data_IF_520012466918
#
_entry.id   IF_520012466918
#
_cell.length_a   1.000
_cell.length_b   1.000
_cell.length_c   1.000
_cell.angle_alpha   90.00
_cell.angle_beta   90.00
_cell.angle_gamma   90.00
#
_symmetry.space_group_name_H-M   'P 1'
#
loop_
_entity.id
_entity.type
_entity.pdbx_description
1 polymer ?
#
# COMPACT_ATOMS: atom_id res chain seq x y z
N UNK A 1 -5.71 11.95 -19.09
CA UNK A 1 -5.95 10.72 -19.32
C UNK A 1 -6.59 9.48 -19.97
N UNK A 2 -5.91 8.19 -20.55
CA UNK A 2 -7.18 7.25 -20.94
C UNK A 2 -8.32 6.93 -20.68
N UNK A 3 -8.99 6.74 -20.67
CA UNK A 3 -10.47 5.86 -19.88
C UNK A 3 -10.17 4.97 -19.29
N UNK A 4 -8.63 3.73 -19.27
CA UNK A 4 -8.47 2.93 -18.71
C UNK A 4 -7.79 3.19 -17.48
N UNK A 5 -7.07 4.22 -17.57
CA UNK A 5 -6.11 5.16 -16.66
C UNK A 5 -7.04 6.01 -15.58
N UNK A 6 -8.25 5.83 -15.91
CA UNK A 6 -9.43 6.91 -15.36
C UNK A 6 -9.85 5.65 -14.19
N UNK A 7 -10.49 4.80 -15.00
CA UNK A 7 -11.14 3.71 -14.67
C UNK A 7 -10.10 3.07 -13.39
N UNK A 8 -8.93 2.13 -13.55
CA UNK A 8 -7.99 2.30 -12.98
C UNK A 8 -7.65 3.32 -11.71
N UNK A 9 -7.71 4.12 -11.87
CA UNK A 9 -7.58 5.30 -10.66
C UNK A 9 -8.99 5.35 -9.67
N UNK A 10 -10.30 5.28 -10.57
CA UNK A 10 -11.27 4.82 -9.72
C UNK A 10 -11.33 3.71 -8.64
N UNK A 11 -10.62 2.74 -9.22
CA UNK A 11 -10.65 1.14 -8.86
C UNK A 11 -9.94 1.59 -7.42
N UNK A 12 -8.52 1.86 -8.04
CA UNK A 12 -7.53 2.28 -6.36
C UNK A 12 -8.21 2.84 -5.38
N UNK A 13 -8.97 4.32 -5.96
CA UNK A 13 -9.50 5.20 -4.58
C UNK A 13 -10.44 4.32 -3.76
N UNK A 14 -11.23 3.42 -4.25
CA UNK A 14 -12.23 2.81 -4.00
C UNK A 14 -11.94 1.05 -3.32
N UNK A 15 -10.66 0.62 -3.26
CA UNK A 15 -10.60 -0.24 -3.01
C UNK A 15 -9.51 0.18 -1.83
N UNK A 16 -8.93 1.34 -2.13
CA UNK A 16 -8.13 1.75 -1.05
C UNK A 16 -8.61 2.60 0.19
N UNK A 17 -10.00 2.95 0.01
CA UNK A 17 -10.94 3.49 0.84
C UNK A 17 -11.18 2.41 1.89
N UNK A 18 -11.68 0.80 1.23
CA UNK A 18 -11.96 -0.07 1.82
C UNK A 18 -10.73 -1.08 2.69
N UNK A 19 -9.71 -0.80 2.75
CA UNK A 19 -8.55 -1.42 3.04
C UNK A 19 -8.56 -1.04 4.39
N UNK A 20 -8.72 -0.14 4.58
CA UNK A 20 -8.36 0.29 6.15
C UNK A 20 -9.51 -0.70 6.79
N UNK A 21 -10.73 0.03 6.51
CA UNK A 21 -12.05 -0.24 7.39
C UNK A 21 -12.09 -1.88 7.19
N UNK A 22 -12.03 -2.08 6.23
CA UNK A 22 -12.04 -3.56 6.67
C UNK A 22 -10.80 -4.60 7.43
N UNK A 23 -10.15 -3.75 7.58
CA UNK A 23 -9.10 -4.38 8.15
C UNK A 23 -9.04 -3.85 9.77
N UNK A 24 -9.29 -2.72 10.36
CA UNK A 24 -10.11 -2.34 11.49
C UNK A 24 -10.37 -3.57 12.36
N UNK A 25 -11.44 -4.50 11.91
CA UNK A 25 -11.44 -5.35 13.45
C UNK A 25 -10.35 -6.63 13.00
N UNK A 26 -9.91 -6.79 11.57
CA UNK A 26 -8.80 -7.84 12.48
C UNK A 26 -7.61 -7.47 12.77
N UNK A 27 -7.26 -6.06 13.02
CA UNK A 27 -6.10 -5.59 13.75
C UNK A 27 -6.65 -5.45 15.20
N UNK A 28 -7.91 -5.85 15.53
CA UNK A 28 -8.34 -5.69 17.26
C UNK A 28 -8.62 -7.22 17.49
N UNK A 29 -8.61 -8.41 16.33
CA UNK A 29 -8.90 -9.71 16.68
C UNK A 29 -7.49 -10.42 17.35
N UNK A 30 -6.63 -10.00 16.02
CA UNK A 30 -5.40 -10.86 15.46
C UNK A 30 -4.37 -10.28 16.39
N UNK A 31 -3.30 -10.41 15.94
CA UNK A 31 -2.08 -10.04 16.01
C UNK A 31 -1.51 -9.04 14.56
N UNK A 32 -0.51 -8.32 14.82
CA UNK A 32 -0.48 -7.55 13.95
C UNK A 32 0.48 -7.90 12.49
N UNK A 33 1.20 -9.22 12.83
CA UNK A 33 1.30 -10.16 11.78
C UNK A 33 0.30 -11.26 11.30
N UNK A 34 -0.29 -11.32 11.43
CA UNK A 34 -1.72 -11.72 10.73
C UNK A 34 -2.04 -11.32 9.51
N UNK A 35 -2.01 -9.83 10.19
CA UNK A 35 -2.64 -8.92 8.20
C UNK A 35 -1.52 -9.10 6.97
N UNK A 36 -0.37 -9.28 7.91
CA UNK A 36 0.88 -9.49 6.90
C UNK A 36 0.34 -11.23 6.28
N UNK A 37 0.05 -11.87 6.90
CA UNK A 37 0.19 -13.47 6.14
C UNK A 37 -1.14 -13.79 5.56
N UNK A 38 -2.33 -12.94 6.29
CA UNK A 38 -3.53 -13.04 5.78
C UNK A 38 -3.62 -12.56 4.38
N UNK A 39 -2.77 -11.45 3.89
CA UNK A 39 -2.30 -10.46 2.74
C UNK A 39 -1.72 -12.38 1.33
N UNK A 40 -0.62 -12.42 2.69
CA UNK A 40 0.01 -13.37 1.33
C UNK A 40 -0.70 -14.62 1.21
N UNK A 41 -1.51 -15.12 2.23
CA UNK A 41 -2.02 -16.70 1.78
C UNK A 41 -3.15 -16.25 0.62
N UNK A 42 -3.96 -14.97 0.90
CA UNK A 42 -5.17 -14.58 -0.45
C UNK A 42 -4.29 -14.26 -1.42
N UNK A 43 -2.84 -13.77 -1.70
CA UNK A 43 -2.15 -13.38 -2.94
C UNK A 43 -1.90 -14.88 -3.53
N UNK A 44 -0.95 -15.69 -2.80
CA UNK A 44 -0.02 -16.73 -2.92
C UNK A 44 -1.29 -17.86 -3.48
N UNK A 45 -2.90 -18.10 -2.78
CA UNK A 45 -3.96 -19.04 -3.73
C UNK A 45 -4.30 -18.00 -4.65
N UNK A 46 -4.45 -17.43 -5.27
CA UNK A 46 -4.87 -16.03 -6.39
C UNK A 46 -3.66 -16.39 -7.63
N UNK A 47 -2.24 -16.24 -7.05
CA UNK A 47 -1.46 -17.21 -8.13
C UNK A 47 -1.14 -18.49 -8.48
N UNK A 48 -1.60 -19.18 -7.53
CA UNK A 48 -1.73 -20.52 -7.74
C UNK A 48 -2.40 -20.94 -8.68
N UNK A 49 -4.00 -20.08 -9.01
CA UNK A 49 -5.03 -20.33 -9.50
C UNK A 49 -4.63 -19.46 -10.99
N UNK A 50 -3.65 -19.04 -11.11
CA UNK A 50 -3.59 -18.32 -12.41
C UNK A 50 -2.16 -18.06 -13.16
N UNK A 51 -1.56 -19.20 -12.22
CA UNK A 51 -0.24 -19.93 -12.97
C UNK A 51 -0.13 -20.07 -13.94
N UNK A 52 -1.25 -21.42 -14.27
CA UNK A 52 -1.08 -21.65 -15.51
C UNK A 52 -1.25 -21.02 -17.14
N UNK A 53 -1.76 -20.09 -16.50
CA UNK A 53 -2.22 -19.16 -17.59
C UNK A 53 -1.11 -17.99 -17.45
N UNK A 54 -0.45 -18.16 -17.03
CA UNK A 54 0.92 -16.83 -17.42
C UNK A 54 1.88 -17.58 -17.35
N UNK A 55 2.15 -18.92 -17.12
CA UNK A 55 3.63 -20.00 -17.00
C UNK A 55 4.31 -19.81 -17.51
N UNK A 56 4.38 -18.83 -19.26
CA UNK A 56 5.49 -18.44 -20.21
C UNK A 56 6.31 -17.17 -19.19
N UNK A 57 5.33 -16.32 -19.07
CA UNK A 57 5.73 -14.73 -18.17
C UNK A 57 6.37 -15.62 -17.26
N UNK A 58 6.13 -16.91 -16.10
CA UNK A 58 7.28 -17.19 -15.28
C UNK A 58 8.63 -17.35 -16.03
N UNK A 59 8.85 -18.18 -16.92
CA UNK A 59 9.67 -19.08 -17.72
C UNK A 59 10.72 -17.89 -17.99
N UNK A 60 10.35 -16.76 -19.08
CA UNK A 60 10.94 -15.71 -19.22
C UNK A 60 11.42 -14.91 -17.80
N UNK A 61 10.95 -14.27 -16.90
CA UNK A 61 11.36 -14.20 -15.47
C UNK A 61 12.52 -15.06 -14.72
N UNK A 62 12.73 -16.41 -15.10
CA UNK A 62 13.32 -16.81 -14.32
C UNK A 62 14.64 -17.24 -15.34
N UNK A 63 14.71 -16.63 -16.78
CA UNK A 63 15.53 -16.48 -17.55
C UNK A 63 16.56 -15.10 -17.11
N UNK A 64 15.61 -14.23 -16.68
CA UNK A 64 16.07 -12.33 -16.16
C UNK A 64 16.97 -12.82 -15.13
N UNK A 65 16.29 -13.37 -14.21
CA UNK A 65 16.58 -13.73 -13.29
C UNK A 65 17.97 -14.05 -13.07
N UNK A 66 18.32 -15.48 -13.59
CA UNK A 66 19.76 -16.07 -14.29
C UNK A 66 20.81 -15.06 -14.87
N UNK A 67 20.01 -13.57 -15.76
CA UNK A 67 21.35 -13.30 -16.30
C UNK A 67 21.80 -11.91 -15.34
N UNK A 68 20.28 -11.76 -14.13
CA UNK A 68 20.39 -10.26 -13.65
C UNK A 68 19.93 -10.78 -12.15
N UNK A 69 20.47 -11.31 -11.36
CA UNK A 69 19.99 -11.98 -10.21
C UNK A 69 19.84 -10.76 -8.81
N UNK A 70 20.30 -9.61 -9.50
CA UNK A 70 19.94 -8.77 -8.33
C UNK A 70 18.58 -7.87 -8.48
N UNK A 71 17.98 -8.77 -9.50
CA UNK A 71 16.51 -8.29 -9.71
C UNK A 71 15.40 -9.12 -8.94
N UNK A 72 16.23 -10.69 -8.98
CA UNK A 72 15.46 -11.68 -7.68
C UNK A 72 15.57 -11.09 -6.06
N UNK A 73 16.65 -10.64 -6.18
CA UNK A 73 16.96 -10.25 -4.87
C UNK A 73 15.91 -8.87 -4.15
N UNK A 74 16.10 -8.48 -5.37
CA UNK A 74 14.96 -6.83 -5.21
C UNK A 74 13.76 -7.31 -5.17
N UNK A 75 13.49 -8.27 -5.85
CA UNK A 75 12.05 -8.47 -5.52
C UNK A 75 11.58 -9.43 -4.22
N UNK A 76 12.35 -10.16 -4.09
CA UNK A 76 12.31 -10.74 -2.60
C UNK A 76 12.48 -9.72 -1.42
N UNK A 77 13.05 -8.84 -1.56
CA UNK A 77 13.01 -7.74 -1.15
C UNK A 77 11.82 -6.97 -0.65
N UNK A 78 10.83 -6.74 -2.13
CA UNK A 78 9.81 -5.95 -1.78
C UNK A 78 8.85 -7.20 -1.12
N UNK A 79 8.92 -8.11 -0.96
CA UNK A 79 8.34 -9.42 -0.11
C UNK A 79 8.63 -8.85 1.39
N UNK A 80 9.54 -8.81 1.67
CA UNK A 80 10.04 -8.45 3.10
C UNK A 80 9.23 -6.98 3.53
N UNK A 81 9.53 -6.16 2.36
CA UNK A 81 9.06 -4.62 2.68
C UNK A 81 7.75 -4.35 2.86
N UNK A 82 6.71 -5.11 2.21
CA UNK A 82 5.50 -4.98 2.28
C UNK A 82 4.86 -5.91 3.24
N UNK A 83 5.65 -7.20 3.92
CA UNK A 83 5.18 -7.69 5.27
C UNK A 83 5.84 -6.78 6.56
N UNK A 84 6.77 -5.79 6.49
CA UNK A 84 6.35 -5.00 7.70
C UNK A 84 5.96 -3.75 7.29
N UNK A 85 6.14 -3.45 6.27
CA UNK A 85 5.13 -2.07 5.90
C UNK A 85 3.62 -2.34 6.17
N UNK A 86 2.83 -3.36 6.24
CA UNK A 86 1.41 -3.78 6.58
C UNK A 86 1.15 -3.98 8.08
N UNK A 87 2.50 -4.85 8.65
CA UNK A 87 2.63 -5.23 10.10
C UNK A 87 2.19 -3.83 10.81
N UNK A 88 3.69 -2.67 10.81
CA UNK A 88 3.63 -1.24 10.97
C UNK A 88 2.32 -0.46 10.81
N UNK A 89 1.95 -0.49 9.67
CA UNK A 89 0.37 0.41 9.55
C UNK A 89 -0.69 -0.46 10.21
N UNK A 90 -0.97 -1.64 10.63
CA UNK A 90 -1.87 -2.40 11.38
C UNK A 90 -1.42 -2.01 13.09
N UNK A 91 -0.82 -1.71 13.24
CA UNK A 91 0.03 -1.37 14.90
C UNK A 91 -0.70 0.17 14.82
N UNK A 92 -0.29 0.87 13.91
CA UNK A 92 -0.93 2.28 13.95
C UNK A 92 -2.41 2.12 13.76
N UNK A 93 -2.76 1.65 12.60
CA UNK A 93 -4.19 1.66 12.60
C UNK A 93 -5.03 1.20 13.54
N UNK A 94 -4.45 0.11 14.50
CA UNK A 94 -5.05 -0.32 15.96
C UNK A 94 -5.71 0.71 16.88
N UNK A 95 -4.95 1.67 17.05
CA UNK A 95 -5.25 2.79 17.82
C UNK A 95 -5.76 3.90 17.51
N UNK A 96 -5.77 4.47 16.00
CA UNK A 96 -6.51 5.63 15.21
C UNK A 96 -6.26 5.35 14.14
N UNK A 97 -7.90 4.91 12.92
CA UNK A 97 -7.47 4.46 11.81
C UNK A 97 -7.29 6.31 11.14
N UNK A 98 -8.09 7.08 11.84
CA UNK A 98 -8.23 8.85 10.92
C UNK A 98 -6.56 9.22 11.04
N UNK A 99 -6.38 9.22 12.46
CA UNK A 99 -4.36 9.72 12.12
C UNK A 99 -3.25 9.25 11.58
N UNK A 100 -3.81 7.81 11.55
CA UNK A 100 -2.88 6.83 10.71
C UNK A 100 -3.12 7.11 8.90
N UNK A 101 -4.03 8.18 8.34
CA UNK A 101 -3.89 8.53 6.85
C UNK A 101 -3.15 9.13 6.77
N UNK A 102 -2.68 10.42 7.96
CA UNK A 102 -1.85 11.79 7.71
C UNK A 102 -0.50 10.90 7.24
N UNK A 103 0.14 10.11 7.54
CA UNK A 103 1.33 9.72 7.21
C UNK A 103 1.51 9.32 5.77
N UNK A 104 0.95 7.97 5.01
CA UNK A 104 1.08 8.05 3.84
C UNK A 104 1.47 8.95 2.86
N UNK A 105 0.79 9.99 3.32
CA UNK A 105 1.07 11.17 2.51
C UNK A 105 2.54 11.67 2.13
N UNK A 106 3.35 11.05 3.39
CA UNK A 106 4.38 11.45 3.83
C UNK A 106 5.43 10.07 3.08
N UNK A 107 4.99 9.29 2.87
CA UNK A 107 5.62 7.99 2.40
C UNK A 107 5.85 8.07 0.55
N UNK A 108 4.60 8.47 0.37
CA UNK A 108 4.70 8.95 -1.15
C UNK A 108 5.68 10.50 -2.09
N UNK A 109 5.48 11.34 -1.02
CA UNK A 109 6.19 12.33 -1.21
C UNK A 109 7.40 12.00 -1.18
N UNK A 110 7.89 10.80 -0.14
CA UNK A 110 9.28 10.75 -0.82
C UNK A 110 9.34 9.71 -1.53
N UNK A 111 8.51 8.92 -1.59
CA UNK A 111 8.74 7.59 -3.10
C UNK A 111 8.57 8.72 -4.30
N UNK A 112 7.97 9.57 -4.37
CA UNK A 112 8.05 10.58 -5.49
C UNK A 112 9.31 11.30 -6.14
N UNK A 113 9.36 12.09 -4.58
CA UNK A 113 10.59 12.74 -5.10
C UNK A 113 12.41 11.64 -5.45
N UNK A 114 12.35 10.26 -4.91
CA UNK A 114 13.30 9.45 -5.16
C UNK A 114 13.01 8.84 -6.72
N UNK A 115 12.06 8.33 -6.93
CA UNK A 115 11.73 8.28 -8.23
C UNK A 115 11.94 9.21 -9.34
N UNK A 116 11.00 10.06 -9.57
CA UNK A 116 11.76 11.44 -9.73
C UNK A 116 13.16 11.68 -10.42
N UNK A 117 13.46 11.60 -9.24
CA UNK A 117 14.91 12.22 -9.24
C UNK A 117 16.41 11.14 -9.83
N UNK A 118 16.01 10.07 -8.89
CA UNK A 118 16.78 9.23 -9.17
C UNK A 118 16.78 8.27 -10.14
N UNK A 119 15.07 7.60 -10.83
CA UNK A 119 14.53 6.64 -11.34
C UNK A 119 13.96 7.08 -12.56
N UNK A 120 13.83 8.49 -12.96
CA UNK A 120 14.10 9.11 -13.97
C UNK A 120 12.34 8.74 -14.46
N UNK A 121 11.67 9.27 -13.06
CA UNK A 121 9.79 8.56 -13.54
C UNK A 121 9.46 10.04 -13.79
N UNK A 122 8.85 10.51 -15.09
CA UNK A 122 8.37 11.62 -15.62
C UNK A 122 7.30 12.20 -14.99
N UNK A 123 7.62 12.74 -14.05
CA UNK A 123 6.39 13.38 -13.70
C UNK A 123 6.31 15.22 -13.87
N UNK A 124 5.44 15.61 -14.54
CA UNK A 124 4.99 17.49 -14.47
C UNK A 124 5.65 17.46 -13.43
N UNK A 125 6.21 18.74 -13.74
CA UNK A 125 6.44 19.58 -12.20
C UNK A 125 5.52 20.56 -11.26
N UNK A 126 4.67 20.27 -11.62
CA UNK A 126 3.07 20.79 -10.75
C UNK A 126 2.84 19.11 -10.17
N UNK A 127 2.52 18.24 -10.92
CA UNK A 127 2.33 17.24 -10.10
C UNK A 127 3.36 16.81 -8.72
N UNK A 128 4.58 17.10 -9.51
CA UNK A 128 5.46 16.78 -8.23
C UNK A 128 5.56 17.64 -7.34
N UNK A 129 5.03 18.78 -7.53
CA UNK A 129 5.46 20.23 -6.46
C UNK A 129 4.03 20.18 -5.74
N UNK A 130 2.71 19.26 -5.94
CA UNK A 130 1.37 18.97 -5.75
C UNK A 130 1.60 17.69 -4.73
N UNK A 131 2.64 16.62 -4.67
CA UNK A 131 2.93 15.47 -4.33
C UNK A 131 3.13 16.12 -2.89
N UNK A 132 4.72 17.08 -2.93
CA UNK A 132 4.88 17.22 -2.09
C UNK A 132 5.04 18.19 -1.26
N UNK A 133 3.86 19.05 -1.26
CA UNK A 133 2.78 20.03 -0.57
C UNK A 133 2.07 19.09 0.28
N UNK A 134 1.30 18.15 -0.49
CA UNK A 134 0.57 17.14 0.65
C UNK A 134 1.01 16.26 1.69
N UNK A 135 2.33 15.90 0.98
CA UNK A 135 3.32 15.52 1.75
C UNK A 135 3.71 16.01 3.56
N UNK A 136 3.82 17.21 3.55
CA UNK A 136 4.43 19.04 4.25
C UNK A 136 3.16 18.55 5.28
N UNK A 137 1.81 18.61 4.16
CA UNK A 137 0.54 18.81 5.12
C UNK A 137 0.22 17.77 5.70
N UNK A 138 0.43 16.20 5.48
CA UNK A 138 1.02 15.42 6.16
C UNK A 138 1.33 15.10 7.57
N UNK A 139 2.61 16.19 7.17
CA UNK A 139 3.48 16.18 8.58
C UNK A 139 3.33 17.34 9.29
N UNK A 140 2.36 18.35 9.11
CA UNK A 140 1.35 19.58 9.75
C UNK A 140 0.79 18.95 10.21
N UNK A 141 -0.24 18.29 9.83
CA UNK A 141 -1.90 17.89 10.63
C UNK A 141 -1.38 16.52 11.35
N UNK A 142 -0.27 15.50 10.78
CA UNK A 142 0.23 14.42 11.49
C UNK A 142 0.63 14.80 12.56
N UNK A 143 1.53 15.95 13.13
CA UNK A 143 1.67 16.44 13.96
C UNK A 143 1.26 17.03 15.07
N UNK A 144 0.09 17.65 14.70
CA UNK A 144 -1.02 18.35 15.73
C UNK A 144 -1.85 17.68 16.33
N UNK A 145 -3.14 17.76 16.75
CA UNK A 145 -3.89 17.21 17.81
C UNK A 145 -3.88 16.05 17.99
N UNK A 146 -4.64 14.91 18.67
CA UNK A 146 -4.79 14.24 19.09
C UNK A 146 -2.96 13.21 18.91
N UNK A 147 -2.87 13.12 17.83
CA UNK A 147 -1.27 12.15 17.29
C UNK A 147 -0.41 12.86 17.86
N UNK A 148 -0.15 14.37 18.52
CA UNK A 148 1.02 14.82 19.38
C UNK A 148 1.07 14.09 20.54
N UNK A 149 -0.41 13.61 21.12
CA UNK A 149 -0.39 13.32 21.91
C UNK A 149 -0.14 11.71 22.42
N UNK A 150 0.10 11.15 21.02
CA UNK A 150 0.45 9.47 21.21
C UNK A 150 1.63 9.19 21.34
N UNK A 151 1.83 7.93 22.17
CA UNK A 151 3.43 7.18 22.70
C UNK A 151 4.44 7.46 21.90
N UNK A 152 5.64 7.45 22.45
CA UNK A 152 6.92 7.38 21.66
C UNK A 152 7.22 6.23 20.87
N UNK A 153 6.38 5.10 21.19
CA UNK A 153 6.45 3.90 21.02
C UNK A 153 5.74 4.06 19.33
N UNK A 154 4.45 4.24 19.14
CA UNK A 154 3.33 4.68 18.38
C UNK A 154 4.53 5.78 17.41
N UNK A 155 4.83 7.09 17.79
CA UNK A 155 5.73 7.37 16.89
C UNK A 155 6.58 7.05 16.03
N UNK A 156 7.42 6.28 17.14
CA UNK A 156 8.49 5.24 16.15
C UNK A 156 7.95 4.05 15.43
N UNK A 157 6.89 3.42 15.27
CA UNK A 157 6.43 2.59 14.49
C UNK A 157 5.65 3.28 13.41
N UNK A 158 5.30 4.52 13.43
CA UNK A 158 4.66 5.36 12.22
C UNK A 158 6.13 5.65 11.55
N UNK A 159 7.19 5.99 11.58
CA UNK A 159 8.62 6.57 10.78
C UNK A 159 8.78 5.12 9.99
N UNK A 160 8.77 3.81 11.36
CA UNK A 160 9.10 2.58 10.49
C UNK A 160 8.22 2.34 9.23
N UNK A 161 7.33 2.61 9.79
CA UNK A 161 5.90 2.26 8.62
C UNK A 161 5.97 3.13 7.44
N UNK A 162 6.33 4.58 7.88
CA UNK A 162 6.68 5.34 6.64
C UNK A 162 7.78 5.44 5.55
N UNK A 163 9.38 4.43 6.41
CA UNK A 163 10.33 3.71 5.54
C UNK A 163 10.12 2.57 4.60
N UNK A 164 9.66 1.73 5.47
CA UNK A 164 8.88 0.54 4.29
C UNK A 164 8.15 1.00 3.13
N UNK A 165 7.01 1.58 3.50
CA UNK A 165 5.82 1.93 2.82
C UNK A 165 6.72 3.20 1.76
N UNK A 166 7.46 3.88 1.68
CA UNK A 166 8.01 4.37 0.40
C UNK A 166 9.18 3.60 -0.12
N UNK A 167 9.24 3.15 0.28
CA UNK A 167 10.86 1.63 -0.59
C UNK A 167 9.96 0.84 -1.19
N UNK A 168 8.39 0.68 -0.82
CA UNK A 168 7.92 -0.67 -2.08
C UNK A 168 7.73 0.14 -3.37
N UNK A 169 7.18 1.65 -3.05
CA UNK A 169 6.85 2.12 -5.02
C UNK A 169 8.15 2.08 -5.59
N UNK A 170 9.43 2.18 -4.88
CA UNK A 170 10.54 2.36 -5.36
C UNK A 170 10.87 1.00 -5.86
N UNK A 171 10.94 -0.04 -5.63
CA UNK A 171 10.81 -1.66 -5.85
C UNK A 171 10.24 -2.09 -6.75
N UNK A 172 8.92 -1.51 -7.10
CA UNK A 172 7.62 -1.60 -7.97
C UNK A 172 8.63 -1.33 -9.10
N UNK A 173 8.88 0.23 -9.04
CA UNK A 173 9.07 0.59 -10.42
C UNK A 173 10.44 -0.03 -10.73
N UNK A 174 11.37 -0.30 -10.07
CA UNK A 174 12.78 -0.90 -10.51
C UNK A 174 12.83 -2.51 -11.24
N UNK A 175 11.53 -2.79 -10.73
CA UNK A 175 11.39 -4.44 -11.25
C UNK A 175 10.20 -4.88 -12.02
N UNK A 176 9.33 -4.25 -11.62
CA UNK A 176 8.27 -4.49 -12.95
C UNK A 176 8.83 -3.93 -14.56
N UNK A 177 9.17 -2.73 -14.79
CA UNK A 177 9.75 -2.63 -16.01
C UNK A 177 10.73 -3.82 -16.42
N UNK A 178 11.65 -4.43 -15.94
CA UNK A 178 12.35 -5.52 -16.28
C UNK A 178 11.70 -6.71 -16.13
N UNK A 179 11.22 -7.48 -15.24
CA UNK A 179 10.54 -8.80 -15.23
C UNK A 179 9.15 -8.78 -15.40
N UNK A 180 8.25 -7.76 -15.66
CA UNK A 180 6.72 -8.03 -15.90
C UNK A 180 6.36 -7.90 -14.46
N UNK A 181 4.87 -7.40 -14.90
CA UNK A 181 4.21 -7.19 -13.63
C UNK A 181 3.51 -8.59 -12.77
N UNK A 182 3.63 -9.57 -13.62
CA UNK A 182 3.25 -11.06 -12.95
C UNK A 182 4.11 -11.98 -12.20
N UNK A 183 5.37 -12.31 -12.73
CA UNK A 183 6.55 -12.54 -12.33
C UNK A 183 6.93 -11.95 -10.79
N UNK A 184 6.92 -10.37 -11.50
CA UNK A 184 7.34 -9.43 -9.86
C UNK A 184 6.11 -9.80 -8.44
N UNK A 185 4.72 -9.61 -8.83
CA UNK A 185 3.77 -10.29 -7.85
C UNK A 185 3.89 -11.68 -7.24
N UNK A 186 3.92 -12.84 -8.24
CA UNK A 186 4.48 -14.05 -7.69
C UNK A 186 5.81 -14.08 -6.73
N UNK A 187 6.62 -13.70 -6.80
CA UNK A 187 7.58 -13.68 -6.47
C UNK A 187 7.89 -13.05 -5.08
N UNK A 188 7.46 -12.16 -5.21
CA UNK A 188 7.42 -10.95 -3.78
C UNK A 188 6.67 -11.75 -2.66
N UNK A 189 5.23 -12.14 -3.45
CA UNK A 189 4.54 -12.84 -2.11
C UNK A 189 4.94 -14.22 -1.86
N UNK A 190 5.48 -15.18 -2.40
CA UNK A 190 6.10 -16.31 -2.39
C UNK A 190 6.84 -15.89 -1.09
N UNK A 191 7.78 -14.77 -0.96
CA UNK A 191 8.67 -14.31 -0.12
C UNK A 191 7.68 -14.11 1.28
N UNK A 192 6.98 -13.56 1.52
CA UNK A 192 5.95 -13.10 2.49
C UNK A 192 5.10 -14.46 2.73
N UNK A 193 5.00 -15.28 2.26
CA UNK A 193 4.31 -16.64 2.20
C UNK A 193 4.91 -17.33 2.68
N UNK A 194 6.66 -17.26 2.73
CA UNK A 194 7.64 -18.19 3.76
C UNK A 194 7.73 -17.65 5.02
N UNK A 195 7.56 -16.22 5.43
CA UNK A 195 7.54 -15.33 6.58
C UNK A 195 6.04 -15.50 7.07
N UNK A 196 5.37 -15.98 6.97
CA UNK A 196 3.84 -16.67 6.93
C UNK A 196 4.29 -18.45 7.40
N UNK A 197 4.53 -18.88 6.69
CA UNK A 197 4.86 -20.55 7.14
C UNK A 197 5.61 -20.21 8.67
N UNK A 198 6.34 -19.79 8.60
CA UNK A 198 7.53 -19.75 10.09
C UNK A 198 6.62 -19.21 11.19
N UNK A 199 5.56 -18.83 11.49
CA UNK A 199 4.68 -18.19 12.57
C UNK A 199 4.08 -19.81 13.18
N UNK A 200 4.49 -19.23 14.61
CA UNK A 200 4.06 -20.52 15.51
C UNK A 200 2.55 -20.90 15.09
N UNK A 201 1.42 -19.75 14.82
CA UNK A 201 0.08 -19.85 14.67
C UNK A 201 -0.09 -20.34 12.73
N UNK A 202 1.15 -20.93 12.40
CA UNK A 202 0.35 -20.85 10.63
C UNK A 202 -0.86 -21.66 10.35
N UNK A 203 -0.93 -22.76 11.18
CA UNK A 203 -1.56 -23.59 10.37
C UNK A 203 -3.26 -23.12 11.18
N UNK A 204 -3.79 -22.46 12.44
CA UNK A 204 -4.50 -21.52 12.49
C UNK A 204 -4.94 -20.05 11.64
N UNK A 205 -3.87 -19.69 11.62
CA UNK A 205 -4.29 -18.51 11.24
C UNK A 205 -4.66 -18.62 9.16
N UNK A 206 -4.17 -19.53 8.97
CA UNK A 206 -4.00 -20.10 7.54
C UNK A 206 -5.79 -20.78 7.57
N UNK A 207 -6.27 -21.28 8.17
CA UNK A 207 -7.73 -21.86 8.39
C UNK A 207 -8.69 -20.65 9.26
N UNK A 208 -8.42 -19.55 9.84
CA UNK A 208 -8.94 -18.50 10.15
C UNK A 208 -8.92 -17.38 9.03
N UNK A 209 -8.12 -17.49 8.02
CA UNK A 209 -7.72 -16.65 6.59
C UNK A 209 -9.10 -16.94 5.61
N UNK A 210 -9.35 -18.28 5.91
CA UNK A 210 -9.99 -18.97 4.65
C UNK A 210 -11.72 -19.15 4.99
N UNK A 211 -11.99 -19.08 6.84
CA UNK A 211 -13.15 -19.85 7.39
C UNK A 211 -13.79 -18.50 8.05
N UNK A 212 -13.22 -17.65 7.97
CA UNK A 212 -13.91 -16.28 9.26
C UNK A 212 -14.40 -15.03 8.31
N UNK A 213 -15.96 -14.73 8.06
CA UNK A 213 -16.25 -13.66 6.99
C UNK A 213 -15.45 -12.66 7.44
N UNK A 214 -14.85 -11.86 8.33
CA UNK A 214 -13.74 -10.55 8.10
C UNK A 214 -12.79 -11.08 7.42
N UNK A 215 -12.14 -11.98 8.00
CA UNK A 215 -10.99 -12.15 6.73
C UNK A 215 -10.96 -12.47 5.34
N UNK A 216 -11.98 -13.48 5.35
CA UNK A 216 -12.10 -13.52 3.68
C UNK A 216 -12.55 -11.66 3.31
N UNK A 217 -13.21 -11.32 3.56
CA UNK A 217 -13.72 -10.23 3.20
C UNK A 217 -12.58 -8.83 3.01
N UNK A 218 -11.35 -9.12 4.35
CA UNK A 218 -10.24 -8.43 4.40
C UNK A 218 -9.15 -8.91 3.51
N UNK A 219 -9.18 -10.15 3.14
CA UNK A 219 -8.20 -10.83 2.49
C UNK A 219 -8.54 -10.57 0.73
N UNK A 220 -10.02 -10.65 0.32
CA UNK A 220 -10.05 -10.47 -0.92
C UNK A 220 -9.90 -9.13 -0.94
N UNK A 221 -10.09 -7.78 -0.40
CA UNK A 221 -10.22 -6.60 -0.75
C UNK A 221 -8.89 -6.18 -0.91
N UNK A 222 -7.84 -6.68 -0.38
CA UNK A 222 -6.27 -6.51 -0.22
C UNK A 222 -5.54 -7.34 -1.31
N UNK A 223 -5.76 -8.58 -1.94
CA UNK A 223 -5.62 -8.90 -3.13
C UNK A 223 -5.93 -8.52 -3.90
N UNK A 224 -7.25 -8.01 -4.50
CA UNK A 224 -7.57 -6.66 -5.62
C UNK A 224 -6.78 -5.52 -5.43
N UNK A 225 -6.23 -5.29 -4.41
CA UNK A 225 -5.81 -4.12 -4.19
C UNK A 225 -4.35 -3.71 -5.10
N UNK A 226 -4.16 -5.00 -4.57
CA UNK A 226 -2.51 -5.54 -4.81
C UNK A 226 -2.30 -5.66 -6.12
N UNK A 227 -3.10 -6.32 -6.82
CA UNK A 227 -3.42 -6.86 -8.37
C UNK A 227 -3.33 -5.13 -9.25
N UNK A 228 -4.36 -4.34 -8.21
CA UNK A 228 -4.73 -3.47 -9.34
C UNK A 228 -2.96 -2.61 -9.18
N UNK A 229 -2.64 -2.46 -8.22
CA UNK A 229 -1.87 -1.69 -8.42
C UNK A 229 -0.35 -2.11 -8.87
N UNK A 230 -0.21 -3.47 -8.67
CA UNK A 230 1.25 -4.20 -9.87
C UNK A 230 0.76 -3.91 -11.04
N UNK A 231 -0.23 -4.93 -11.41
CA UNK A 231 -0.46 -5.09 -13.19
C UNK A 231 -0.92 -3.36 -13.76
N UNK A 232 -1.10 -2.48 -13.12
CA UNK A 232 -1.19 -1.22 -13.56
C UNK A 232 0.36 -0.14 -13.70
N UNK A 233 1.05 -0.50 -12.81
CA UNK A 233 2.35 -0.46 -13.01
C UNK A 233 2.87 0.12 -13.72
N UNK A 234 3.86 1.23 -14.08
CA UNK A 234 4.14 1.39 -15.43
C UNK A 234 3.42 1.41 -16.76
N UNK A 235 2.63 0.35 -16.92
CA UNK A 235 2.05 -0.25 -17.83
C UNK A 235 0.61 0.79 -18.26
N UNK A 236 -0.06 1.30 -17.09
CA UNK A 236 -1.19 2.12 -17.20
C UNK A 236 -0.96 3.50 -16.74
N UNK A 237 -0.43 3.55 -15.39
CA UNK A 237 0.43 4.75 -14.64
C UNK A 237 1.42 4.52 -14.60
N UNK A 238 2.34 5.66 -14.14
CA UNK A 238 3.37 5.88 -13.22
C UNK A 238 3.28 5.31 -11.52
N UNK A 239 4.37 5.07 -10.87
CA UNK A 239 4.06 4.56 -9.52
C UNK A 239 3.99 5.24 -8.68
N UNK A 240 4.15 6.89 -8.97
CA UNK A 240 3.77 7.56 -8.18
C UNK A 240 2.43 7.94 -8.18
N UNK A 241 1.73 8.57 -9.65
CA UNK A 241 0.23 8.47 -9.55
C UNK A 241 -0.48 7.40 -9.15
N UNK A 242 -0.02 6.29 -8.99
CA UNK A 242 -0.56 5.16 -8.47
C UNK A 242 -1.03 5.41 -6.59
N UNK A 243 0.47 5.27 -6.23
CA UNK A 243 0.64 5.83 -4.80
C UNK A 243 -0.14 7.44 -4.48
N UNK A 244 -0.84 8.10 -5.71
CA UNK A 244 -1.37 8.79 -5.34
C UNK A 244 -2.84 9.16 -5.02
N UNK A 245 -3.38 8.42 -6.28
CA UNK A 245 -5.17 7.70 -6.39
C UNK A 245 -5.52 7.43 -5.15
N UNK A 246 -4.08 6.50 -4.47
CA UNK A 246 -4.40 5.54 -3.21
C UNK A 246 -4.76 6.54 -2.24
N UNK A 247 -4.21 7.22 -2.03
CA UNK A 247 -3.99 8.45 -0.95
C UNK A 247 -5.25 9.53 -1.06
N UNK A 248 -5.52 9.48 -1.92
CA UNK A 248 -7.57 10.15 -2.09
C UNK A 248 -8.19 9.45 -1.29
N UNK A 249 -8.34 8.60 -0.98
CA UNK A 249 -8.92 7.58 0.08
C UNK A 249 -8.96 7.87 1.45
N UNK A 250 -7.57 8.86 1.92
CA UNK A 250 -7.02 9.02 2.94
C UNK A 250 -8.89 10.01 3.13
N UNK A 251 -9.25 11.11 3.04
CA UNK A 251 -10.46 11.95 3.32
C UNK A 251 -11.49 11.39 3.50
N UNK A 252 -11.70 10.29 2.59
CA UNK A 252 -13.20 9.66 3.30
C UNK A 252 -13.02 8.55 4.25
N UNK A 253 -11.53 8.07 4.53
CA UNK A 253 -11.47 7.25 5.55
C UNK A 253 -11.71 7.78 6.57
N UNK A 254 -10.86 9.23 6.69
CA UNK A 254 -10.71 10.07 8.05
C UNK A 254 -11.89 9.88 8.63
N UNK A 255 -13.21 10.73 7.32
CA UNK A 255 -13.99 11.24 7.68
C UNK A 255 -15.17 10.08 8.70
N UNK A 256 -15.51 8.88 7.54
CA UNK A 256 -15.92 7.57 7.38
C UNK A 256 -15.26 7.05 9.70
N UNK A 257 -14.24 6.97 9.48
CA UNK A 257 -13.44 6.55 10.86
C UNK A 257 -13.86 7.11 11.77
N UNK A 258 -14.02 8.29 11.91
CA UNK A 258 -14.30 9.20 12.96
C UNK A 258 -15.47 9.08 13.23
N UNK A 259 -16.82 9.16 12.56
CA UNK A 259 -18.14 8.69 12.84
C UNK A 259 -18.36 7.24 13.30
N UNK A 260 -18.06 6.15 12.17
CA UNK A 260 -18.08 4.70 12.68
C UNK A 260 -17.59 4.33 14.02
N UNK A 261 -16.20 5.02 14.20
CA UNK A 261 -15.48 4.75 15.62
C UNK A 261 -15.51 5.20 16.33
N UNK A 262 -15.95 6.13 16.63
CA UNK A 262 -16.36 7.67 17.12
C UNK A 262 -14.72 8.01 17.74
N UNK A 263 -13.86 8.21 16.80
CA UNK A 263 -12.79 8.41 17.15
C UNK A 263 -12.50 10.13 16.66
N UNK A 264 -12.37 10.80 18.21
CA UNK A 264 -11.99 12.60 18.14
C UNK A 264 -11.32 13.25 16.92
N UNK A 265 -11.53 14.69 16.54
CA UNK A 265 -10.87 15.20 15.83
C UNK A 265 -11.40 15.60 14.30
N UNK A 266 -13.03 15.22 14.33
CA UNK A 266 -13.43 15.32 12.63
C UNK A 266 -12.89 17.18 12.06
N UNK A 267 -13.03 18.10 12.56
CA UNK A 267 -12.77 19.57 12.07
C UNK A 267 -10.84 19.20 11.64
N UNK A 268 -10.19 18.98 12.06
CA UNK A 268 -8.91 18.84 11.64
C UNK A 268 -8.31 18.01 10.63
N UNK A 269 -9.30 16.77 10.49
CA UNK A 269 -9.47 15.75 9.14
C UNK A 269 -10.38 16.14 8.31
N UNK A 270 -11.55 17.05 8.38
CA UNK A 270 -11.69 17.73 7.19
C UNK A 270 -11.41 18.98 6.56
N UNK A 271 -10.84 19.84 7.83
CA UNK A 271 -9.56 21.10 6.73
C UNK A 271 -8.68 20.15 6.19
N UNK A 272 -7.66 18.86 6.71
CA UNK A 272 -6.85 18.18 5.78
C UNK A 272 -7.42 17.58 4.33
N UNK A 273 -8.27 17.02 4.60
CA UNK A 273 -9.65 16.31 3.27
C UNK A 273 -9.81 17.67 2.49
N UNK A 274 -10.10 18.55 2.72
CA UNK A 274 -10.59 19.83 2.02
C UNK A 274 -9.40 20.31 0.85
N UNK A 275 -7.74 20.78 1.92
CA UNK A 275 -6.85 20.60 1.37
C UNK A 275 -6.28 19.70 0.23
N UNK A 276 -6.30 18.05 0.96
CA UNK A 276 -5.72 17.63 -0.04
C UNK A 276 -6.69 17.09 -1.98
N UNK A 277 -8.02 17.24 -1.68
CA UNK A 277 -8.56 17.44 -2.89
C UNK A 277 -8.17 19.11 -3.43
N UNK A 278 -7.80 19.95 -3.19
CA UNK A 278 -7.79 20.88 -4.12
C UNK A 278 -6.43 20.83 -4.30
N UNK A 279 -5.07 19.85 -3.74
CA UNK A 279 -3.84 19.88 -4.26
C UNK A 279 -3.64 18.48 -5.21
N UNK A 280 -5.23 17.78 -5.05
CA UNK A 280 -5.03 16.70 -6.26
C UNK A 280 -5.71 17.14 -7.48
N UNK A 281 -6.27 18.12 -7.32
CA UNK A 281 -6.49 18.43 -8.99
C UNK A 281 -5.46 19.43 -9.67
N UNK A 282 -4.62 19.86 -9.81
CA UNK A 282 -3.04 19.77 -10.43
C UNK A 282 -2.85 18.44 -10.77
N UNK A 283 -2.64 17.47 -10.19
CA UNK A 283 -2.44 16.23 -10.15
C UNK A 283 -2.89 15.58 -11.59
N UNK A 284 -4.52 15.38 -11.35
CA UNK A 284 -5.39 15.02 -12.11
C UNK A 284 -5.43 15.69 -13.44
N UNK A 285 -5.43 17.22 -13.85
CA UNK A 285 -5.50 17.71 -14.62
C UNK A 285 -4.51 18.62 -15.58
N UNK A 286 -3.21 18.60 -14.83
CA UNK A 286 -2.07 19.03 -14.96
C UNK A 286 -1.20 17.74 -15.87
#
# INVERSE_FOLDING_TARGET
MTALAFATAFLLIVLSVAKPLVYKPIAQKYDFSFSSALMAYWIVGFSVLTLPFMWDKIVVALSDFKNEPMFFVLTLLKGALAWYAVKFAQIINKDSTSSSQFFPFISQALASLMLNVFFGENLKSIQLLSILLLGVLGIFFGMSGDTARMSKKWKINLLIAIFFSAACPITDHVCIGRIGWYPYFVFSNIFMFGMACVRKTFVHDLKSAFTTKDTIRAGFFIMLLEITIISSAITILPVSLICFFRRLAAPIVMVYSAVRFKERTVKNQLVFGILALLFALPIIFG
#
